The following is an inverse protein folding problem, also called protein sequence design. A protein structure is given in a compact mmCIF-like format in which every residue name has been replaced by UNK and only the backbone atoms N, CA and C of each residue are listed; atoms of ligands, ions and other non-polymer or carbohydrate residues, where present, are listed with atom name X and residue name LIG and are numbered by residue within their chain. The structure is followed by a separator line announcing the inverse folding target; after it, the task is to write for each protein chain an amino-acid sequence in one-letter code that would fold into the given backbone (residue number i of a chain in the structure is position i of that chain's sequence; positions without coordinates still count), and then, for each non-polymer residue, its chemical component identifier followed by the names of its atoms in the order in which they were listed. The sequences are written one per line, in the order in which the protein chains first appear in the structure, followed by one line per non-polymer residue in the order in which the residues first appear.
data_IF_528173834186
#
_entry.id   IF_528173834186
#
_cell.length_a   1.000
_cell.length_b   1.000
_cell.length_c   1.000
_cell.angle_alpha   90.00
_cell.angle_beta   90.00
_cell.angle_gamma   90.00
#
_symmetry.space_group_name_H-M   'P 1'
#
loop_
_entity.id
_entity.type
_entity.pdbx_description
1 polymer ?
#
# COMPACT_ATOMS: atom_id res chain seq x y z
N UNK A 1 -10.70 -11.65 19.10
CA UNK A 1 -9.86 -10.90 18.12
C UNK A 1 -8.80 -10.73 18.28
N UNK A 2 -7.94 -11.38 17.16
CA UNK A 2 -6.45 -10.82 16.86
C UNK A 2 -5.73 -9.46 16.66
N UNK A 3 -5.36 -9.03 17.70
CA UNK A 3 -4.49 -7.70 17.24
C UNK A 3 -3.28 -8.21 16.75
N UNK A 4 -2.67 -7.24 15.50
CA UNK A 4 -1.40 -7.35 14.97
C UNK A 4 -1.10 -6.12 15.16
N UNK A 5 0.61 -6.22 15.35
CA UNK A 5 1.56 -5.19 15.68
C UNK A 5 1.90 -4.27 14.16
N UNK A 6 2.19 -2.80 13.83
CA UNK A 6 2.60 -2.55 12.56
C UNK A 6 3.32 -1.42 13.01
N UNK A 7 4.97 -1.60 12.13
CA UNK A 7 5.85 -0.87 12.43
C UNK A 7 5.84 0.22 11.42
N UNK A 8 6.09 1.60 12.07
CA UNK A 8 5.60 3.09 11.74
C UNK A 8 6.57 3.61 11.58
N UNK A 9 7.75 3.07 11.32
CA UNK A 9 9.23 4.03 11.07
C UNK A 9 9.59 4.31 9.32
N UNK A 10 8.32 3.38 8.69
CA UNK A 10 8.54 3.87 7.24
C UNK A 10 7.29 4.14 6.71
N UNK A 11 7.22 5.28 6.08
CA UNK A 11 6.30 5.34 4.82
C UNK A 11 5.73 4.40 4.07
N UNK A 12 4.89 3.89 4.14
CA UNK A 12 4.02 2.82 3.45
C UNK A 12 2.54 2.71 3.54
N UNK A 13 1.77 2.03 2.61
CA UNK A 13 0.42 1.75 2.52
C UNK A 13 0.22 0.57 3.24
N UNK A 14 -0.43 0.61 4.43
CA UNK A 14 -1.20 -0.71 5.34
C UNK A 14 -2.50 -1.09 4.55
N UNK A 15 -2.26 -2.34 3.94
CA UNK A 15 -3.83 -3.30 3.32
C UNK A 15 -4.02 -4.17 4.80
N UNK A 16 -4.94 -3.88 5.09
CA UNK A 16 -5.94 -5.13 6.00
C UNK A 16 -6.65 -5.78 5.30
N UNK A 17 -6.82 -6.96 5.24
CA UNK A 17 -7.93 -8.24 4.21
C UNK A 17 -7.44 -9.30 4.88
N UNK A 18 -8.77 -9.71 5.28
CA UNK A 18 -9.37 -11.16 5.99
C UNK A 18 -8.21 -11.45 7.36
N UNK A 19 -8.57 -10.12 8.32
CA UNK A 19 -7.17 -10.71 9.43
C UNK A 19 -5.89 -10.88 9.19
N UNK A 20 -5.29 -10.22 7.84
CA UNK A 20 -3.50 -9.61 7.13
C UNK A 20 -3.49 -8.41 7.04
N UNK A 21 -2.49 -8.08 7.27
CA UNK A 21 -1.70 -6.69 7.24
C UNK A 21 -0.67 -7.19 6.47
N UNK A 22 -0.89 -6.71 4.92
CA UNK A 22 0.06 -6.62 3.85
C UNK A 22 1.08 -4.88 3.71
N UNK A 23 2.37 -4.88 3.62
CA UNK A 23 2.63 -3.79 3.86
C UNK A 23 2.75 -3.19 2.01
N UNK A 24 2.84 -2.31 1.42
CA UNK A 24 3.34 -2.20 -0.16
C UNK A 24 3.31 -0.79 0.20
N UNK A 25 5.21 -0.93 -0.33
CA UNK A 25 6.13 -0.24 -0.40
C UNK A 25 5.74 1.09 -1.26
N UNK A 26 6.47 2.54 -0.89
CA UNK A 26 5.76 3.41 -1.82
C UNK A 26 6.99 3.28 -2.85
N UNK A 27 6.97 3.99 -4.16
CA UNK A 27 7.18 4.08 -5.34
C UNK A 27 8.98 4.28 -4.98
N UNK A 28 9.51 3.27 -5.85
CA UNK A 28 11.38 3.43 -6.06
C UNK A 28 11.55 4.90 -6.16
N UNK A 29 11.45 5.89 -7.28
CA UNK A 29 11.58 6.80 -7.53
C UNK A 29 11.37 7.75 -6.34
N UNK A 30 10.58 7.69 -5.35
CA UNK A 30 10.20 8.67 -4.99
C UNK A 30 9.22 9.18 -5.18
N UNK A 31 9.05 9.22 -6.48
CA UNK A 31 7.43 10.01 -6.70
C UNK A 31 6.68 9.24 -7.40
N UNK A 32 5.60 8.87 -6.95
CA UNK A 32 4.31 8.16 -7.81
C UNK A 32 3.19 8.20 -7.26
N UNK A 33 2.28 7.72 -7.34
CA UNK A 33 0.61 7.41 -7.02
C UNK A 33 0.63 6.07 -6.66
N UNK A 34 -0.19 5.63 -5.36
CA UNK A 34 -0.61 4.06 -5.46
C UNK A 34 -1.94 4.30 -5.05
N UNK A 35 -3.15 3.52 -5.91
CA UNK A 35 -4.42 3.87 -5.86
C UNK A 35 -4.82 2.02 -5.10
N UNK A 36 -5.40 1.87 -4.11
CA UNK A 36 -6.21 0.72 -3.56
C UNK A 36 -7.79 0.38 -4.40
N UNK A 37 -7.71 -1.12 -5.13
CA UNK A 37 -8.87 -0.81 -5.84
C UNK A 37 -9.69 -2.04 -4.68
N UNK A 38 -10.67 -1.96 -4.63
CA UNK A 38 -11.86 -2.51 -3.93
C UNK A 38 -13.06 -3.04 -4.95
N UNK A 39 -13.06 -4.08 -4.56
CA UNK A 39 -13.86 -5.86 -5.09
C UNK A 39 -14.70 -6.48 -4.14
N UNK A 40 -15.89 -6.36 -4.08
CA UNK A 40 -17.01 -6.92 -3.79
C UNK A 40 -16.57 -6.26 -1.56
N UNK A 41 -16.35 -5.34 -1.19
CA UNK A 41 -15.92 -4.92 0.06
C UNK A 41 -14.55 -5.53 0.67
N UNK A 42 -13.92 -5.89 0.02
CA UNK A 42 -12.05 -6.29 -0.09
C UNK A 42 -11.20 -6.00 -0.72
N UNK A 43 -10.01 -5.13 -0.41
CA UNK A 43 -8.88 -4.63 -1.22
C UNK A 43 -8.53 -5.58 -1.91
N UNK A 44 -9.01 -5.24 -3.23
CA UNK A 44 -8.16 -6.53 -4.39
C UNK A 44 -6.33 -6.14 -4.88
N UNK A 45 -6.27 -4.83 -5.01
CA UNK A 45 -5.01 -5.01 -5.78
C UNK A 45 -4.53 -3.31 -4.93
N UNK A 46 -3.32 -3.22 -5.60
CA UNK A 46 -2.88 -1.79 -5.33
C UNK A 46 -2.22 -1.67 -6.36
N UNK A 47 -2.88 -0.82 -7.68
CA UNK A 47 -2.57 -0.19 -8.33
C UNK A 47 -0.91 1.41 -8.20
N UNK A 48 0.13 1.13 -8.60
CA UNK A 48 0.96 1.49 -8.63
C UNK A 48 1.79 2.14 -9.78
N UNK A 49 1.87 3.81 -9.81
CA UNK A 49 2.45 4.40 -10.87
C UNK A 49 3.54 5.11 -10.36
N UNK A 50 4.93 4.40 -11.31
CA UNK A 50 5.89 4.97 -11.03
C UNK A 50 5.92 6.49 -11.78
N UNK A 51 6.95 7.85 -11.61
CA UNK A 51 6.63 8.94 -11.81
C UNK A 51 8.56 8.95 -11.88
N UNK A 52 9.15 9.81 -13.15
CA UNK A 52 10.16 10.33 -13.01
C UNK A 52 10.23 11.61 -13.45
N UNK A 53 10.65 12.94 -12.76
CA UNK A 53 11.29 14.08 -13.01
C UNK A 53 11.85 14.31 -13.98
N UNK A 54 11.55 14.44 -14.96
CA UNK A 54 12.92 14.82 -16.00
C UNK A 54 13.53 16.24 -16.13
N UNK A 55 14.59 16.19 -15.63
CA UNK A 55 15.19 17.63 -15.11
C UNK A 55 16.06 18.27 -16.73
#
# INVERSE_FOLDING_TARGET
MKKIEIDVSNNKIYIVKDGNVTAVNPPISGFGEQVAVWVNGKVDRVDTKFTEKIK
#
